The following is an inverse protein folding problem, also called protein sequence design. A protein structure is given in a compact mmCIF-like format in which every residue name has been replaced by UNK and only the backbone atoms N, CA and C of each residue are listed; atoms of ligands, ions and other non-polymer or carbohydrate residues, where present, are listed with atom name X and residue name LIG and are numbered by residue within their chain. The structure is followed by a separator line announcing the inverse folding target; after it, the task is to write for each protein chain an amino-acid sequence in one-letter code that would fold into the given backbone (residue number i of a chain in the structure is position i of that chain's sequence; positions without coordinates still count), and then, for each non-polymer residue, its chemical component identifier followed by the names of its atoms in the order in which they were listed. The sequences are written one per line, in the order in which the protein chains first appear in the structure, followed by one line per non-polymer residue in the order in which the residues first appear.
data_IF_118567926271
#
_entry.id   IF_118567926271
#
_cell.length_a   1.000
_cell.length_b   1.000
_cell.length_c   1.000
_cell.angle_alpha   90.00
_cell.angle_beta   90.00
_cell.angle_gamma   90.00
#
_symmetry.space_group_name_H-M   'P 1'
#
loop_
_entity.id
_entity.type
_entity.pdbx_description
1 polymer ?
#
# COMPACT_ATOMS: atom_id res chain seq x y z
N UNK A 1 -1.59 -0.46 18.99
CA UNK A 1 -0.30 -1.14 19.16
C UNK A 1 0.22 -1.44 18.13
N UNK A 2 1.71 -1.30 17.54
CA UNK A 2 2.26 -1.72 16.19
C UNK A 2 2.13 -3.22 15.86
N UNK A 3 1.57 -3.43 15.12
CA UNK A 3 1.75 -5.01 14.71
C UNK A 3 2.02 -5.11 12.83
N UNK A 4 3.35 -6.00 13.10
CA UNK A 4 4.16 -6.17 11.33
C UNK A 4 4.25 -4.41 10.95
N UNK A 5 4.59 -5.19 9.50
CA UNK A 5 5.00 -3.84 8.80
C UNK A 5 4.67 -2.54 8.51
N UNK A 6 3.33 -2.75 8.22
CA UNK A 6 2.04 -1.76 7.87
C UNK A 6 2.21 -0.45 9.00
N UNK A 7 2.67 -0.81 9.96
CA UNK A 7 2.54 0.11 11.13
C UNK A 7 3.52 0.92 11.81
N UNK A 8 5.15 0.48 10.77
CA UNK A 8 6.40 0.48 11.36
C UNK A 8 6.27 2.21 10.97
N UNK A 9 7.30 2.84 12.10
CA UNK A 9 6.81 4.54 11.58
C UNK A 9 7.57 4.86 10.08
N UNK A 10 8.27 3.98 9.66
CA UNK A 10 9.51 3.93 8.20
C UNK A 10 8.42 3.77 7.29
N UNK A 11 7.17 2.76 7.54
CA UNK A 11 6.12 2.95 6.38
C UNK A 11 5.41 4.22 6.44
N UNK A 12 4.97 4.59 7.72
CA UNK A 12 3.89 5.28 7.90
C UNK A 12 4.29 6.87 7.50
N UNK A 13 5.87 7.17 7.45
CA UNK A 13 6.44 8.65 7.23
C UNK A 13 6.33 8.98 5.44
N UNK A 14 6.82 7.57 5.10
CA UNK A 14 7.01 7.29 3.92
C UNK A 14 6.22 7.34 2.81
N UNK A 15 4.91 7.33 3.21
CA UNK A 15 3.34 7.50 2.80
C UNK A 15 2.84 8.02 3.23
N UNK A 16 2.96 9.49 4.07
CA UNK A 16 2.41 10.37 4.51
C UNK A 16 2.97 11.91 3.73
N UNK A 17 2.30 12.76 4.02
CA UNK A 17 3.12 14.14 3.95
C UNK A 17 3.37 14.74 4.73
N UNK A 18 3.78 16.03 4.76
CA UNK A 18 4.94 16.59 5.71
C UNK A 18 4.05 16.95 6.91
N UNK A 19 3.25 17.23 7.20
CA UNK A 19 1.75 18.45 7.58
C UNK A 19 0.66 17.52 8.06
N UNK A 20 0.76 16.26 7.53
CA UNK A 20 -0.80 15.55 7.59
C UNK A 20 -0.34 13.51 6.92
N UNK A 21 -1.33 12.93 7.56
CA UNK A 21 -1.25 11.96 7.09
C UNK A 21 -2.41 11.75 5.49
N UNK A 22 -1.52 10.79 4.80
CA UNK A 22 -2.09 10.77 3.24
C UNK A 22 -2.78 9.30 3.33
N UNK A 23 -3.97 8.94 3.79
CA UNK A 23 -4.86 7.74 3.66
C UNK A 23 -4.79 7.33 2.23
N UNK A 24 -5.01 7.98 1.27
CA UNK A 24 -5.09 7.78 -0.01
C UNK A 24 -3.22 7.14 -0.50
N UNK A 25 -2.60 7.85 0.16
CA UNK A 25 -1.28 7.33 -0.30
C UNK A 25 -0.46 6.12 0.20
N UNK A 26 -1.35 6.23 1.66
CA UNK A 26 -0.97 4.66 2.44
C UNK A 26 -1.76 4.09 1.65
N UNK A 27 -3.10 4.05 1.60
CA UNK A 27 -3.57 2.18 0.81
C UNK A 27 -3.17 2.15 -0.89
N UNK A 28 -2.24 3.38 -1.72
CA UNK A 28 -1.62 3.05 -2.74
C UNK A 28 -0.52 2.29 -3.05
N UNK A 29 0.47 2.66 -1.89
CA UNK A 29 1.12 2.08 -1.23
C UNK A 29 1.36 0.85 -1.22
N UNK A 30 0.74 0.31 -0.09
CA UNK A 30 0.11 -0.81 0.28
C UNK A 30 -0.39 -1.55 -1.00
N UNK A 31 -1.33 -1.48 -1.94
CA UNK A 31 -1.79 -1.86 -2.79
C UNK A 31 -0.63 -2.17 -4.14
N UNK A 32 -0.20 -1.28 -4.73
CA UNK A 32 0.72 -1.35 -5.15
C UNK A 32 2.55 -2.41 -5.12
N UNK A 33 3.00 -1.95 -3.61
CA UNK A 33 4.03 -2.63 -2.99
C UNK A 33 3.76 -4.12 -2.65
N UNK A 34 2.70 -4.36 -1.85
CA UNK A 34 2.35 -5.81 -1.51
C UNK A 34 1.47 -6.54 -1.91
N UNK A 35 0.60 -5.90 -2.96
CA UNK A 35 -0.28 -6.76 -4.16
C UNK A 35 -0.03 -6.33 -5.69
N UNK A 36 1.19 -6.23 -6.18
CA UNK A 36 0.92 -5.31 -7.34
C UNK A 36 -0.35 -5.71 -8.07
N UNK A 37 -1.06 -3.99 -7.22
CA UNK A 37 -2.62 -3.52 -8.06
C UNK A 37 -1.93 -2.05 -8.30
N UNK A 38 -1.59 -2.11 -9.78
CA UNK A 38 -1.41 -0.88 -10.53
C UNK A 38 -2.58 0.25 -10.63
N UNK A 39 -2.56 1.10 -9.51
CA UNK A 39 -3.50 2.06 -9.28
C UNK A 39 -2.86 3.05 -10.69
N UNK A 40 -3.77 3.16 -11.67
CA UNK A 40 -3.37 4.11 -12.92
C UNK A 40 -4.56 5.15 -12.77
N UNK A 41 -4.67 6.28 -12.00
CA UNK A 41 -5.42 7.59 -12.45
C UNK A 41 -6.20 7.73 -13.75
N UNK A 42 -7.47 7.86 -13.62
CA UNK A 42 -8.70 8.03 -15.17
C UNK A 42 -7.53 9.36 -15.88
N UNK A 43 -7.76 9.20 -16.93
CA UNK A 43 -6.82 9.95 -18.09
C UNK A 43 -8.06 11.44 -17.72
N UNK A 44 -7.16 12.52 -18.28
CA UNK A 44 -7.80 13.63 -18.10
C UNK A 44 -8.49 14.09 -17.07
N UNK A 45 -8.42 13.23 -15.97
CA UNK A 45 -9.16 13.83 -14.60
C UNK A 45 -7.92 14.74 -13.71
N UNK A 46 -7.95 15.73 -13.35
CA UNK A 46 -6.91 16.83 -13.11
C UNK A 46 -7.31 16.08 -11.26
N UNK A 47 -6.38 15.96 -10.39
CA UNK A 47 -6.24 15.32 -9.06
C UNK A 47 -5.71 16.40 -8.11
N UNK A 48 -7.18 17.21 -7.59
CA UNK A 48 -6.56 18.13 -6.75
C UNK A 48 -6.03 17.72 -5.67
N UNK A 49 -5.10 18.22 -5.00
CA UNK A 49 -4.45 17.98 -3.22
C UNK A 49 -5.79 17.77 -2.60
N UNK A 50 -5.67 17.46 -1.59
CA UNK A 50 -7.06 17.47 -0.20
C UNK A 50 -6.55 18.81 0.28
N UNK A 51 -8.28 19.24 0.36
CA UNK A 51 -8.36 20.61 0.87
C UNK A 51 -8.61 21.66 -0.17
N UNK A 52 -8.05 21.58 -1.76
CA UNK A 52 -8.00 22.70 -2.65
C UNK A 52 -9.82 22.11 -3.34
N UNK A 53 -9.90 20.92 -3.20
CA UNK A 53 -11.02 20.05 -3.58
C UNK A 53 -12.45 20.87 -3.23
N UNK A 54 -12.21 21.40 -2.06
CA UNK A 54 -13.58 22.13 -1.41
C UNK A 54 -13.42 24.02 -1.07
N UNK A 55 -12.54 24.09 -1.23
CA UNK A 55 -12.32 26.09 -1.66
C UNK A 55 -12.20 26.20 0.09
N UNK A 56 -12.01 25.39 0.89
CA UNK A 56 -11.60 25.81 2.39
C UNK A 56 -10.13 25.72 2.36
N UNK A 57 -9.90 26.88 2.71
CA UNK A 57 -7.93 27.64 2.43
C UNK A 57 -7.19 27.34 3.70
N UNK A 58 -8.58 26.12 4.64
CA UNK A 58 -7.72 25.87 6.08
C UNK A 58 -6.81 24.39 5.84
N UNK A 59 -6.08 24.19 6.63
CA UNK A 59 -5.24 22.84 7.05
C UNK A 59 -6.14 21.81 7.05
N UNK A 60 -6.16 20.16 6.90
CA UNK A 60 -7.01 19.52 7.29
C UNK A 60 -6.83 19.10 8.40
N UNK A 61 -7.93 19.15 8.81
CA UNK A 61 -8.11 19.27 10.53
C UNK A 61 -8.70 17.66 10.95
N UNK A 62 -9.12 16.77 9.67
CA UNK A 62 -9.83 15.71 9.84
C UNK A 62 -10.08 15.32 8.70
N UNK A 63 -8.97 14.63 8.81
CA UNK A 63 -8.55 13.50 7.49
C UNK A 63 -9.90 12.55 6.91
N UNK A 64 -10.77 12.53 7.44
CA UNK A 64 -12.03 11.17 7.07
C UNK A 64 -12.74 12.28 6.56
N UNK A 65 -12.95 13.22 7.33
CA UNK A 65 -14.29 13.99 7.34
C UNK A 65 -13.63 15.22 5.48
N UNK A 66 -12.59 15.12 5.29
CA UNK A 66 -12.04 16.02 3.88
C UNK A 66 -12.52 15.18 2.95
N UNK A 67 -11.93 13.24 3.27
CA UNK A 67 -11.77 12.59 1.88
C UNK A 67 -13.49 12.38 1.90
N UNK A 68 -14.47 12.28 2.51
CA UNK A 68 -15.97 12.32 2.64
C UNK A 68 -16.69 13.31 1.18
N UNK A 69 -15.61 14.57 1.85
CA UNK A 69 -16.47 15.84 0.88
C UNK A 69 -15.63 15.36 -0.46
N UNK A 70 -14.85 14.91 -1.10
CA UNK A 70 -13.60 14.50 -1.77
C UNK A 70 -15.02 13.75 -2.57
N UNK A 71 -15.10 12.22 -1.57
CA UNK A 71 -15.70 11.41 -2.35
C UNK A 71 -17.21 11.75 -3.37
N UNK A 72 -17.24 12.86 -2.83
CA UNK A 72 -18.62 13.74 -3.54
C UNK A 72 -19.24 13.21 -4.80
N UNK A 73 -17.92 13.91 -5.19
CA UNK A 73 -17.71 13.37 -6.76
C UNK A 73 -17.80 12.00 -6.98
N UNK A 74 -18.14 11.76 -8.25
CA UNK A 74 -18.58 10.63 -9.01
C UNK A 74 -17.06 10.10 -9.53
N UNK A 75 -16.60 10.60 -10.28
CA UNK A 75 -15.10 10.58 -11.06
C UNK A 75 -14.05 10.51 -9.99
N UNK A 76 -14.04 10.61 -8.49
CA UNK A 76 -13.20 10.44 -7.47
C UNK A 76 -13.45 9.24 -6.75
N UNK A 77 -14.69 9.04 -6.94
CA UNK A 77 -15.38 7.96 -5.54
C UNK A 77 -14.75 6.58 -6.15
N UNK A 78 -14.78 6.22 -7.54
CA UNK A 78 -14.22 4.89 -8.29
C UNK A 78 -13.01 4.61 -7.87
N UNK A 79 -11.88 5.40 -7.61
CA UNK A 79 -11.09 5.15 -7.19
C UNK A 79 -10.83 5.20 -5.18
N UNK A 80 -11.57 5.67 -4.68
CA UNK A 80 -11.66 6.33 -2.91
C UNK A 80 -12.33 5.18 -2.61
N UNK A 81 -13.53 4.62 -2.88
CA UNK A 81 -14.24 3.78 -2.33
C UNK A 81 -13.36 2.19 -2.11
N UNK A 82 -12.08 2.08 -3.01
CA UNK A 82 -10.95 1.06 -2.44
C UNK A 82 -10.19 1.64 -1.65
N UNK A 83 -9.26 2.75 -1.70
CA UNK A 83 -8.35 3.50 -1.32
C UNK A 83 -8.48 3.72 0.30
N UNK A 84 -9.46 4.46 0.30
CA UNK A 84 -9.94 5.29 1.60
C UNK A 84 -10.31 3.94 2.85
N UNK A 85 -11.25 2.84 2.65
CA UNK A 85 -11.20 1.92 3.64
C UNK A 85 -9.61 1.25 3.77
N UNK A 86 -9.00 1.14 3.04
CA UNK A 86 -7.39 0.66 3.42
C UNK A 86 -6.45 2.00 4.04
N UNK A 87 -6.73 3.03 3.67
CA UNK A 87 -5.59 4.07 3.82
C UNK A 87 -6.02 4.52 5.45
N UNK A 88 -7.52 4.50 5.86
CA UNK A 88 -8.71 5.37 7.01
C UNK A 88 -8.06 4.27 7.73
N UNK A 89 -8.05 2.61 7.99
CA UNK A 89 -7.18 1.88 8.81
C UNK A 89 -6.12 2.19 9.47
N UNK A 90 -5.17 3.27 9.03
CA UNK A 90 -4.10 3.16 9.48
C UNK A 90 -3.92 5.18 10.18
N UNK A 91 -4.82 5.81 10.32
CA UNK A 91 -5.64 6.76 10.97
C UNK A 91 -5.03 7.01 12.96
N UNK A 92 -4.69 5.96 12.89
CA UNK A 92 -4.56 6.00 14.43
C UNK A 92 -2.99 6.50 14.91
N UNK A 93 -2.04 6.24 13.65
CA UNK A 93 -0.92 6.57 13.18
C UNK A 93 -0.44 8.16 12.44
N UNK A 94 0.11 8.82 13.39
CA UNK A 94 -0.02 10.49 12.78
C UNK A 94 1.13 10.33 11.45
N UNK A 95 1.57 11.83 11.06
CA UNK A 95 2.54 11.18 9.65
C UNK A 95 3.70 10.76 10.27
N UNK A 96 4.10 11.19 10.98
CA UNK A 96 5.92 9.89 11.57
C UNK A 96 5.51 8.82 12.51
N UNK A 97 4.28 8.20 12.35
CA UNK A 97 3.84 7.21 12.71
C UNK A 97 3.94 6.67 14.21
N UNK A 98 3.15 8.50 15.30
CA UNK A 98 3.22 7.94 16.20
C UNK A 98 1.55 7.27 16.56
N UNK A 99 1.40 6.86 17.87
CA UNK A 99 0.20 6.54 18.05
C UNK A 99 -1.00 7.80 18.11
N UNK A 100 -2.19 7.89 18.04
CA UNK A 100 -3.49 8.67 18.10
C UNK A 100 -4.58 8.02 18.54
N UNK A 101 -5.53 8.66 19.53
CA UNK A 101 -6.93 8.40 19.09
C UNK A 101 -7.89 9.51 19.15
N UNK A 102 -7.11 10.91 18.49
CA UNK A 102 -7.78 11.75 18.15
C UNK A 102 -7.04 12.64 16.96
N UNK A 103 -7.77 13.43 16.39
CA UNK A 103 -6.81 14.73 15.49
C UNK A 103 -6.89 15.86 16.04
N UNK A 104 -5.72 16.74 15.44
CA UNK A 104 -5.05 17.68 16.11
C UNK A 104 -6.20 18.71 16.77
N UNK A 105 -7.83 18.44 16.02
CA UNK A 105 -8.77 19.35 16.86
C UNK A 105 -9.43 18.74 17.08
N UNK A 106 -9.01 17.69 18.04
CA UNK A 106 -9.74 17.08 19.05
C UNK A 106 -10.56 16.06 18.75
N UNK A 107 -10.94 15.74 16.95
CA UNK A 107 -11.83 14.94 16.79
C UNK A 107 -11.52 13.60 17.28
N UNK A 108 -12.10 12.36 17.38
CA UNK A 108 -11.98 11.40 17.79
C UNK A 108 -11.28 10.66 16.44
N UNK A 109 -10.54 9.92 16.35
CA UNK A 109 -9.87 9.06 15.08
C UNK A 109 -11.03 8.19 14.73
N UNK A 110 -11.31 7.78 13.79
CA UNK A 110 -12.51 6.64 13.33
C UNK A 110 -11.86 5.80 12.24
N UNK A 111 -10.83 4.70 12.86
CA UNK A 111 -10.07 3.22 11.81
C UNK A 111 -11.00 2.46 11.12
N UNK A 112 -12.28 2.55 11.53
CA UNK A 112 -13.16 1.58 11.00
C UNK A 112 -13.52 1.71 9.66
N UNK A 113 -13.93 0.48 9.21
CA UNK A 113 -14.86 0.65 7.60
C UNK A 113 -14.86 -0.98 7.35
N UNK A 114 -15.28 -1.49 6.03
CA UNK A 114 -15.39 -2.34 4.93
C UNK A 114 -14.74 -2.51 3.95
N UNK A 115 -14.06 -3.61 3.76
CA UNK A 115 -13.20 -3.57 2.54
C UNK A 115 -13.64 -5.18 2.06
N UNK A 116 -14.17 -5.17 0.57
CA UNK A 116 -15.07 -6.77 -0.10
C UNK A 116 -15.65 -7.42 1.04
N UNK A 117 -17.00 -6.33 1.58
CA UNK A 117 -17.79 -6.89 2.48
C UNK A 117 -17.54 -7.38 3.90
N UNK A 118 -16.07 -7.46 4.32
CA UNK A 118 -15.90 -7.53 5.79
C UNK A 118 -15.34 -6.43 6.14
N UNK A 119 -16.25 -6.04 7.40
CA UNK A 119 -16.10 -5.01 8.49
C UNK A 119 -14.66 -5.15 9.41
N UNK A 120 -14.49 -4.01 9.57
CA UNK A 120 -12.90 -4.00 10.29
C UNK A 120 -12.88 -2.90 11.53
N UNK A 121 -12.34 -2.82 12.38
CA UNK A 121 -11.96 -1.52 13.10
C UNK A 121 -10.67 -0.77 13.33
N UNK A 122 -9.56 -1.35 12.54
CA UNK A 122 -7.96 -0.55 12.44
C UNK A 122 -7.56 -1.49 11.23
N UNK A 123 -6.21 -1.58 10.90
CA UNK A 123 -5.41 -2.05 10.28
C UNK A 123 -5.54 -3.77 10.60
N UNK A 124 -5.49 -3.79 11.90
CA UNK A 124 -5.69 -5.36 12.83
C UNK A 124 -5.97 -6.40 12.37
N UNK A 125 -7.71 -5.54 11.80
CA UNK A 125 -8.71 -6.17 11.57
C UNK A 125 -8.80 -6.53 9.74
N UNK A 126 -8.32 -5.50 9.47
CA UNK A 126 -8.34 -5.32 7.59
C UNK A 126 -7.02 -6.00 7.30
N UNK A 127 -6.18 -6.34 7.65
CA UNK A 127 -4.49 -6.92 7.29
C UNK A 127 -4.92 -8.73 7.14
N UNK A 128 -5.96 -9.72 7.69
CA UNK A 128 -6.57 -10.61 7.45
C UNK A 128 -7.33 -10.62 6.25
N UNK A 129 -8.49 -9.76 5.62
CA UNK A 129 -9.35 -9.51 4.63
C UNK A 129 -8.09 -9.49 3.76
N UNK A 130 -7.23 -8.57 3.79
CA UNK A 130 -6.48 -8.07 2.46
C UNK A 130 -5.57 -9.30 2.21
N UNK A 131 -5.01 -10.46 3.17
CA UNK A 131 -4.11 -11.09 2.63
C UNK A 131 -5.20 -12.16 1.80
N UNK A 132 -6.58 -12.65 2.80
CA UNK A 132 -7.54 -13.47 1.77
C UNK A 132 -7.80 -13.16 0.51
N UNK A 133 -8.01 -11.65 0.17
CA UNK A 133 -7.84 -11.15 -1.20
C UNK A 133 -7.01 -11.38 -1.77
N UNK A 134 -5.81 -11.15 -1.07
CA UNK A 134 -4.50 -11.07 -1.98
C UNK A 134 -4.01 -12.45 -2.95
N UNK A 135 -3.84 -12.66 -3.80
CA UNK A 135 -3.03 -13.70 -4.82
C UNK A 135 -1.93 -13.68 -4.56
N UNK A 136 -1.89 -14.93 -3.44
CA UNK A 136 -0.41 -15.08 -2.36
C UNK A 136 0.50 -14.80 -3.05
N UNK A 137 1.60 -14.23 -2.20
CA UNK A 137 3.12 -14.51 -2.25
C UNK A 137 3.78 -13.89 -3.56
N UNK A 138 2.82 -13.81 -4.92
CA UNK A 138 3.49 -13.26 -6.05
C UNK A 138 3.95 -12.33 -5.91
N UNK A 139 3.27 -11.02 -5.64
CA UNK A 139 3.89 -9.93 -5.54
C UNK A 139 5.45 -9.45 -4.73
N UNK A 140 5.58 -9.92 -3.42
CA UNK A 140 6.45 -9.63 -2.73
C UNK A 140 7.64 -10.24 -3.57
N UNK A 141 7.53 -11.31 -3.82
CA UNK A 141 8.59 -11.89 -4.33
C UNK A 141 9.31 -11.58 -6.38
N UNK A 142 8.09 -10.85 -6.37
CA UNK A 142 8.15 -9.76 -7.77
C UNK A 142 8.88 -8.74 -7.28
N UNK A 143 8.62 -8.23 -6.34
CA UNK A 143 9.00 -6.73 -5.84
C UNK A 143 10.91 -7.09 -5.57
N UNK A 144 11.05 -8.25 -4.53
CA UNK A 144 12.25 -8.49 -3.93
C UNK A 144 12.98 -8.49 -5.48
N UNK A 145 12.77 -9.62 -6.23
CA UNK A 145 13.30 -10.50 -7.67
C UNK A 145 13.58 -8.85 -8.36
N UNK A 146 12.74 -7.78 -8.76
CA UNK A 146 12.66 -6.61 -9.07
C UNK A 146 14.04 -5.31 -8.74
N UNK A 147 14.19 -5.63 -7.40
CA UNK A 147 15.40 -4.51 -6.26
C UNK A 147 16.30 -5.41 -6.53
N UNK A 148 16.72 -6.68 -6.58
CA UNK A 148 17.44 -7.66 -6.38
C UNK A 148 18.51 -7.68 -7.86
N UNK A 149 17.45 -7.45 -8.94
CA UNK A 149 18.12 -7.85 -10.43
C UNK A 149 18.39 -6.62 -10.65
N UNK A 150 17.69 -5.13 -10.23
CA UNK A 150 17.65 -3.59 -10.77
C UNK A 150 16.59 -3.96 -12.09
N UNK A 151 15.80 -4.71 -12.29
CA UNK A 151 15.25 -4.91 -13.78
C UNK A 151 13.92 -5.53 -13.57
N UNK A 152 12.45 -5.25 -14.41
CA UNK A 152 11.71 -5.45 -14.31
C UNK A 152 11.76 -7.30 -14.82
N UNK A 153 11.05 -8.11 -14.52
CA UNK A 153 10.93 -9.77 -14.38
C UNK A 153 10.54 -9.67 -16.14
N UNK A 154 11.14 -10.66 -16.99
CA UNK A 154 10.81 -11.04 -18.14
C UNK A 154 10.24 -11.97 -17.75
N UNK A 155 9.26 -12.80 -19.27
CA UNK A 155 9.04 -13.58 -19.34
C UNK A 155 9.24 -14.95 -19.00
N UNK A 156 10.76 -14.90 -19.21
CA UNK A 156 11.39 -16.56 -18.42
C UNK A 156 11.61 -16.40 -17.28
N UNK A 157 11.13 -15.29 -16.23
CA UNK A 157 11.27 -15.05 -14.98
C UNK A 157 10.40 -15.41 -14.09
N UNK A 158 9.33 -15.52 -14.96
CA UNK A 158 7.37 -15.52 -14.25
C UNK A 158 7.38 -17.29 -13.42
N UNK A 159 7.86 -17.70 -14.70
CA UNK A 159 7.99 -19.49 -14.15
C UNK A 159 9.12 -19.21 -12.76
N UNK A 160 10.27 -18.68 -12.51
CA UNK A 160 10.97 -18.60 -11.90
C UNK A 160 10.26 -18.35 -10.19
N UNK A 161 9.85 -17.15 -10.87
CA UNK A 161 9.08 -16.34 -9.57
C UNK A 161 7.82 -17.16 -8.56
N UNK A 162 6.92 -17.60 -9.94
CA UNK A 162 5.99 -18.67 -9.51
C UNK A 162 6.82 -19.92 -8.09
N UNK A 163 7.32 -20.55 -8.74
CA UNK A 163 8.38 -21.45 -7.73
C UNK A 163 8.90 -20.47 -6.32
N UNK A 164 9.32 -19.28 -6.83
CA UNK A 164 9.95 -18.43 -5.52
C UNK A 164 8.75 -18.64 -4.43
N UNK A 165 7.31 -17.71 -5.10
CA UNK A 165 6.41 -17.56 -4.52
C UNK A 165 5.87 -19.07 -3.85
N UNK A 166 5.58 -19.63 -4.52
CA UNK A 166 4.90 -21.34 -3.97
C UNK A 166 6.54 -21.86 -2.55
N UNK A 167 7.38 -22.16 -2.90
CA UNK A 167 8.11 -22.28 -1.86
C UNK A 167 8.37 -21.42 -0.84
N UNK A 168 8.38 -19.82 -0.99
CA UNK A 168 8.35 -19.32 0.59
C UNK A 168 7.06 -19.35 1.05
N UNK A 169 6.10 -19.43 0.38
CA UNK A 169 4.16 -19.89 0.96
C UNK A 169 3.92 -18.84 2.07
N UNK A 170 4.40 -17.70 2.17
CA UNK A 170 4.38 -16.56 3.41
C UNK A 170 5.56 -16.78 4.39
N UNK A 171 6.66 -17.53 4.68
CA UNK A 171 7.55 -17.54 5.35
C UNK A 171 8.02 -16.16 5.73
N UNK A 172 9.11 -16.43 6.17
CA UNK A 172 9.93 -14.90 6.77
C UNK A 172 10.82 -13.92 5.39
N UNK A 173 10.89 -12.98 5.43
CA UNK A 173 11.34 -11.97 4.70
C UNK A 173 12.64 -12.88 3.88
N UNK A 174 13.72 -13.20 5.18
CA UNK A 174 14.80 -13.85 4.93
C UNK A 174 14.83 -14.95 4.29
N UNK A 175 14.11 -15.49 4.04
CA UNK A 175 13.82 -16.92 3.60
C UNK A 175 13.19 -16.34 2.27
N UNK A 176 12.61 -15.44 1.97
CA UNK A 176 12.54 -15.14 0.60
C UNK A 176 13.61 -14.16 0.15
N UNK A 177 14.16 -13.66 1.14
CA UNK A 177 15.66 -13.16 0.47
C UNK A 177 16.65 -14.42 0.04
N UNK A 178 16.68 -15.30 0.47
CA UNK A 178 17.41 -16.63 0.56
C UNK A 178 17.17 -17.58 -0.55
N UNK A 179 15.51 -17.18 -1.25
CA UNK A 179 15.46 -18.25 -2.67
C UNK A 179 15.81 -16.55 -3.65
N UNK A 180 15.52 -15.48 -3.81
CA UNK A 180 16.06 -14.99 -4.60
C UNK A 180 17.00 -14.63 -4.90
N UNK A 181 18.02 -14.96 -3.75
CA UNK A 181 19.77 -14.58 -4.46
C UNK A 181 20.43 -16.14 -4.21
N UNK A 182 19.46 -17.02 -3.94
CA UNK A 182 20.19 -18.24 -4.58
C UNK A 182 19.83 -18.77 -5.74
N UNK A 183 18.67 -18.21 -6.43
CA UNK A 183 18.09 -18.32 -7.93
C UNK A 183 19.28 -18.29 -8.80
N UNK A 184 18.95 -18.85 -9.82
CA UNK A 184 20.36 -18.88 -11.22
C UNK A 184 20.06 -17.62 -11.88
N UNK A 185 18.81 -16.76 -11.83
CA UNK A 185 18.32 -15.56 -12.26
C UNK A 185 19.35 -14.41 -11.87
N UNK A 186 19.67 -14.72 -10.29
CA UNK A 186 20.18 -14.11 -9.69
C UNK A 186 21.83 -14.46 -9.66
N UNK A 187 22.62 -14.89 -9.55
CA UNK A 187 23.84 -16.05 -9.54
C UNK A 187 24.78 -16.23 -10.89
N UNK A 188 23.62 -16.28 -11.99
CA UNK A 188 24.13 -16.48 -13.71
C UNK A 188 23.85 -15.24 -14.28
N UNK A 189 24.79 -14.71 -14.91
CA UNK A 189 24.99 -14.09 -16.13
C UNK A 189 24.32 -13.94 -17.06
N UNK A 190 23.33 -14.50 -17.98
CA UNK A 190 23.06 -14.80 -19.14
C UNK A 190 24.31 -14.17 -19.94
N UNK A 191 24.54 -15.24 -21.31
CA UNK A 191 25.48 -15.23 -22.04
C UNK A 191 25.10 -14.70 -23.22
N UNK A 192 25.75 -12.83 -23.47
CA UNK A 192 25.19 -12.28 -24.24
C UNK A 192 25.32 -12.31 -25.72
N UNK A 193 24.52 -12.61 -26.70
CA UNK A 193 24.30 -12.82 -27.67
C UNK A 193 25.74 -11.93 -28.00
N UNK A 194 26.31 -12.20 -28.82
CA UNK A 194 27.49 -11.53 -29.45
C UNK A 194 27.37 -10.93 -31.17
N UNK A 195 26.79 -9.70 -30.36
CA UNK A 195 26.75 -9.08 -31.83
C UNK A 195 27.57 -8.91 -32.75
#
# INVERSE_FOLDING_TARGET
VRRGFLTLPAFLTLSSRADRTSPTSRAKTILEQFFCVPLVPPPNVDIPELGDAGGDEGPVENVRQALEKHRASPDCASCHDVLDPIGLSLENFDPIGAYRTAYPNGDPVDATGVYEGAAFEDISGLVPALVEGARSGACPSEQLFSYALRRRPSGDDRTRLKEIAERWGGGTIADLVKQVVTSDAFRLRAKGKAR
#
